data_IF_011549241480
#
_entry.id   IF_011549241480
#
_cell.length_a   1.000
_cell.length_b   1.000
_cell.length_c   1.000
_cell.angle_alpha   90.00
_cell.angle_beta   90.00
_cell.angle_gamma   90.00
#
_symmetry.space_group_name_H-M   'P 1'
#
loop_
_entity.id
_entity.type
_entity.pdbx_description
1 polymer ?
#
# COMPACT_ATOMS: atom_id res chain seq x y z
N UNK A 1 60.21 -13.80 33.55
CA UNK A 1 58.85 -13.22 33.55
C UNK A 1 59.11 -12.25 32.08
N UNK A 2 57.62 -12.72 31.20
CA UNK A 2 57.51 -11.41 30.38
C UNK A 2 56.54 -12.40 29.62
N UNK A 3 54.97 -12.68 29.62
CA UNK A 3 54.13 -12.05 29.24
C UNK A 3 53.68 -11.95 28.26
N UNK A 4 52.85 -12.43 27.45
CA UNK A 4 51.77 -12.71 25.99
C UNK A 4 51.82 -11.11 25.61
N UNK A 5 51.66 -11.60 24.03
CA UNK A 5 50.58 -11.26 23.63
C UNK A 5 50.06 -11.32 22.10
N UNK A 6 49.31 -12.49 21.50
CA UNK A 6 48.87 -13.01 20.53
C UNK A 6 47.68 -12.21 20.24
N UNK A 7 47.83 -11.52 19.48
CA UNK A 7 46.37 -11.08 18.87
C UNK A 7 45.20 -11.83 17.87
N UNK A 8 44.78 -12.70 18.63
CA UNK A 8 43.91 -13.69 17.61
C UNK A 8 42.30 -12.34 17.79
N UNK A 9 42.39 -12.17 16.54
CA UNK A 9 40.67 -11.37 16.41
C UNK A 9 39.81 -12.60 15.98
N UNK A 10 39.20 -12.98 17.23
CA UNK A 10 37.82 -13.56 16.68
C UNK A 10 36.77 -12.66 16.54
N UNK A 11 36.28 -12.60 14.95
CA UNK A 11 35.09 -12.29 14.79
C UNK A 11 34.29 -13.28 15.63
N UNK A 12 33.80 -12.43 16.39
CA UNK A 12 32.32 -12.97 16.74
C UNK A 12 31.43 -12.60 16.12
N UNK A 13 30.50 -13.32 15.01
CA UNK A 13 29.46 -13.22 14.49
C UNK A 13 28.20 -13.23 15.49
N UNK A 14 28.07 -12.34 15.88
CA UNK A 14 26.70 -12.46 16.66
C UNK A 14 25.60 -12.83 15.92
N UNK A 15 25.08 -13.87 15.72
CA UNK A 15 23.68 -14.17 15.38
C UNK A 15 22.54 -13.48 16.29
N UNK A 16 22.05 -12.28 15.46
CA UNK A 16 20.95 -12.05 16.22
C UNK A 16 19.77 -12.76 16.09
N UNK A 17 19.40 -13.74 16.50
CA UNK A 17 18.34 -14.50 16.96
C UNK A 17 17.11 -13.37 16.76
N UNK A 18 16.36 -13.55 16.14
CA UNK A 18 15.46 -12.41 16.33
C UNK A 18 14.05 -13.72 16.46
N UNK A 19 13.93 -13.44 17.78
CA UNK A 19 12.81 -13.86 17.97
C UNK A 19 11.13 -13.69 17.12
N UNK A 20 10.92 -14.68 16.72
CA UNK A 20 9.68 -14.60 15.93
C UNK A 20 8.80 -14.40 17.50
N UNK A 21 8.47 -12.77 17.82
CA UNK A 21 7.46 -12.80 18.39
C UNK A 21 6.19 -12.59 17.78
N UNK A 22 5.25 -13.34 18.42
CA UNK A 22 4.28 -13.72 18.11
C UNK A 22 3.39 -12.45 18.05
N UNK A 23 3.21 -12.09 16.76
CA UNK A 23 2.35 -10.98 16.67
C UNK A 23 0.95 -10.71 17.04
N UNK A 24 0.74 -9.94 17.95
CA UNK A 24 -0.81 -9.45 18.72
C UNK A 24 -1.61 -9.69 17.57
N UNK A 25 -2.68 -10.82 18.35
CA UNK A 25 -3.81 -10.94 17.20
C UNK A 25 -4.84 -9.02 16.88
N UNK A 26 -4.52 -8.67 16.15
CA UNK A 26 -5.24 -7.17 15.72
C UNK A 26 -5.94 -7.90 15.20
N UNK A 27 -7.65 -6.89 16.79
CA UNK A 27 -9.02 -6.97 16.51
C UNK A 27 -8.31 -6.56 15.16
N UNK A 28 -9.23 -7.52 13.87
CA UNK A 28 -9.40 -6.14 12.26
C UNK A 28 -10.82 -5.88 12.56
N UNK A 29 -10.99 -4.79 12.89
CA UNK A 29 -11.86 -3.82 13.04
C UNK A 29 -12.03 -3.61 11.14
N UNK A 30 -11.53 -4.02 10.35
CA UNK A 30 -10.81 -3.90 9.24
C UNK A 30 -11.17 -5.01 8.00
N UNK A 31 -11.64 -4.82 7.11
CA UNK A 31 -11.61 -5.93 5.70
C UNK A 31 -10.14 -6.05 5.30
N UNK A 32 -9.60 -7.19 5.37
CA UNK A 32 -8.43 -7.27 4.55
C UNK A 32 -8.34 -7.08 3.41
N UNK A 33 -9.43 -6.99 2.39
CA UNK A 33 -9.53 -6.49 1.45
C UNK A 33 -10.20 -4.94 1.01
N UNK A 34 -9.40 -4.07 0.77
CA UNK A 34 -10.48 -2.86 0.13
C UNK A 34 -11.56 -2.89 -0.76
N UNK A 35 -12.55 -2.58 -0.86
CA UNK A 35 -13.34 -2.70 -2.23
C UNK A 35 -14.04 -1.87 -2.57
N UNK A 36 -14.79 -1.41 -3.97
CA UNK A 36 -15.28 -0.40 -4.96
C UNK A 36 -16.20 0.43 -3.52
N UNK A 37 -17.09 -0.40 -2.91
CA UNK A 37 -18.05 -0.03 -1.83
C UNK A 37 -17.41 1.09 -0.99
N UNK A 38 -16.29 0.89 -0.20
CA UNK A 38 -15.45 1.94 0.63
C UNK A 38 -15.23 3.30 0.43
N UNK A 39 -15.44 3.36 -1.08
CA UNK A 39 -15.29 5.26 -1.69
C UNK A 39 -16.66 5.47 -1.30
N UNK A 40 -17.74 4.95 -0.76
CA UNK A 40 -19.45 5.88 -0.45
C UNK A 40 -19.41 6.08 1.10
N UNK A 41 -18.31 5.64 2.18
CA UNK A 41 -18.71 5.72 3.49
C UNK A 41 -17.32 5.32 3.85
N UNK A 42 -16.66 6.53 4.44
CA UNK A 42 -15.33 6.84 5.44
C UNK A 42 -16.21 6.19 6.85
N UNK A 43 -15.99 5.63 7.42
CA UNK A 43 -16.88 5.21 8.88
C UNK A 43 -16.54 6.63 9.83
N UNK A 44 -17.11 6.51 10.95
CA UNK A 44 -17.23 7.88 11.68
C UNK A 44 -15.66 7.89 12.10
N UNK A 45 -14.92 6.90 12.27
CA UNK A 45 -13.58 5.92 13.27
C UNK A 45 -12.71 6.91 12.27
N UNK A 46 -12.92 6.55 10.91
CA UNK A 46 -12.10 6.73 9.98
C UNK A 46 -11.44 8.37 10.16
N UNK A 47 -12.85 8.97 10.16
CA UNK A 47 -13.30 10.77 9.66
C UNK A 47 -12.52 11.03 10.60
N UNK A 48 -11.90 10.79 11.96
CA UNK A 48 -11.58 11.51 13.13
C UNK A 48 -10.28 11.75 12.66
N UNK A 49 -9.56 10.68 11.83
CA UNK A 49 -8.09 11.50 11.26
C UNK A 49 -8.37 11.77 9.78
N UNK A 50 -9.03 12.04 8.84
CA UNK A 50 -9.74 12.03 8.05
C UNK A 50 -8.25 14.32 7.60
N UNK A 51 -7.57 14.05 6.50
CA UNK A 51 -6.96 14.92 6.15
C UNK A 51 -6.36 15.20 4.81
N UNK A 52 -6.57 16.51 4.39
CA UNK A 52 -6.39 16.84 2.93
C UNK A 52 -5.18 17.40 2.53
N UNK A 53 -4.24 17.26 1.76
CA UNK A 53 -3.21 18.17 2.02
C UNK A 53 -2.72 17.85 0.07
N UNK A 54 -2.74 19.46 0.06
CA UNK A 54 -2.46 19.89 -1.73
C UNK A 54 -1.24 19.98 -1.73
N UNK A 55 -0.16 19.62 -1.32
CA UNK A 55 1.20 19.63 -1.35
C UNK A 55 1.44 18.10 -1.93
N UNK A 56 0.88 16.86 -1.44
CA UNK A 56 0.76 15.71 -2.26
C UNK A 56 -0.20 14.82 -3.05
N UNK A 57 0.13 14.30 -3.50
CA UNK A 57 -0.85 13.64 -4.76
C UNK A 57 -2.20 12.84 -4.26
N UNK A 58 -2.12 12.58 -3.30
CA UNK A 58 -3.37 12.18 -2.29
C UNK A 58 -4.64 13.12 -2.25
N UNK A 59 -5.82 12.33 -2.55
CA UNK A 59 -6.97 13.42 -1.87
C UNK A 59 -7.15 13.24 -0.74
N UNK A 60 -6.86 12.45 -0.16
CA UNK A 60 -7.14 12.50 1.25
C UNK A 60 -6.52 11.06 1.76
N UNK A 61 -5.79 11.12 3.50
CA UNK A 61 -5.67 9.95 4.34
C UNK A 61 -6.20 9.86 5.33
N UNK A 62 -6.15 9.04 5.88
CA UNK A 62 -7.17 8.15 6.77
C UNK A 62 -6.42 7.25 8.10
N UNK A 63 -6.73 6.92 9.39
CA UNK A 63 -5.64 6.23 9.92
C UNK A 63 -4.74 6.14 11.06
N UNK A 64 -4.29 5.96 11.69
CA UNK A 64 -3.65 5.87 13.15
C UNK A 64 -1.66 6.13 12.76
N UNK A 65 -1.44 6.63 13.55
CA UNK A 65 0.42 7.09 13.47
C UNK A 65 0.58 5.21 13.47
N UNK A 66 1.71 5.79 11.88
CA UNK A 66 2.31 4.43 11.46
C UNK A 66 1.58 3.39 10.57
N UNK A 67 0.17 3.52 10.51
CA UNK A 67 -0.76 2.77 9.61
C UNK A 67 -1.79 3.84 8.89
N UNK A 68 -1.41 4.79 7.87
CA UNK A 68 -2.35 5.36 7.26
C UNK A 68 -2.57 4.82 5.98
N UNK A 69 -4.04 5.13 5.16
CA UNK A 69 -3.99 4.60 3.91
C UNK A 69 -4.43 6.01 3.38
N UNK A 70 -3.95 5.92 2.28
CA UNK A 70 -3.96 7.26 0.92
C UNK A 70 -5.35 6.99 -0.47
N UNK A 71 -6.19 8.07 -0.01
CA UNK A 71 -6.75 7.70 -1.39
C UNK A 71 -5.91 8.55 -2.61
N UNK A 72 -5.82 8.10 -3.68
CA UNK A 72 -5.55 8.61 -4.94
C UNK A 72 -6.68 8.26 -5.90
N UNK A 73 -6.57 9.80 -6.93
CA UNK A 73 -7.22 9.32 -8.23
C UNK A 73 -5.89 8.63 -8.97
N UNK A 74 -6.46 7.77 -9.99
CA UNK A 74 -5.64 7.32 -11.19
C UNK A 74 -6.25 7.66 -12.46
N UNK A 75 -4.86 7.50 -13.42
CA UNK A 75 -5.31 7.41 -15.02
C UNK A 75 -4.38 6.40 -15.19
N UNK A 76 -4.71 5.41 -16.44
CA UNK A 76 -4.07 4.70 -16.84
C UNK A 76 -4.30 3.95 -18.17
N UNK A 77 -3.57 2.87 -18.79
CA UNK A 77 -3.91 2.27 -19.66
C UNK A 77 -4.29 0.65 -19.82
N UNK A 78 -4.74 -0.02 -20.36
CA UNK A 78 -5.08 -1.35 -20.35
C UNK A 78 -4.14 -2.36 -21.37
N UNK A 79 -3.62 -3.25 -21.32
CA UNK A 79 -3.24 -4.33 -22.22
C UNK A 79 -3.53 -4.12 -23.72
N UNK A 80 -5.01 -3.29 -24.21
CA UNK A 80 -4.93 -2.82 -25.59
C UNK A 80 -4.55 -1.06 -25.89
N UNK A 81 -4.30 -0.49 -24.93
CA UNK A 81 -3.83 0.61 -24.93
C UNK A 81 -5.22 1.86 -24.71
N UNK A 82 -6.42 1.46 -24.20
CA UNK A 82 -7.65 2.15 -23.91
C UNK A 82 -7.15 2.64 -22.87
N UNK A 83 -7.84 4.29 -22.52
CA UNK A 83 -7.28 5.03 -21.13
C UNK A 83 -8.64 4.31 -20.58
N UNK A 84 -8.10 4.40 -19.08
CA UNK A 84 -8.68 3.96 -17.67
C UNK A 84 -8.27 5.25 -16.50
N UNK A 85 -9.87 5.43 -16.30
CA UNK A 85 -9.38 6.71 -15.29
C UNK A 85 -10.07 5.67 -13.73
N UNK A 86 -9.55 5.67 -12.45
CA UNK A 86 -10.26 5.30 -11.24
C UNK A 86 -9.94 6.51 -10.20
N UNK A 87 -9.93 5.62 -8.81
CA UNK A 87 -9.81 6.04 -7.53
C UNK A 87 -10.05 4.66 -6.85
N UNK A 88 -8.62 4.93 -5.96
CA UNK A 88 -7.91 3.80 -5.30
C UNK A 88 -7.56 4.40 -3.64
N UNK A 89 -7.44 3.38 -2.86
CA UNK A 89 -6.87 3.49 -1.82
C UNK A 89 -5.32 2.41 -1.74
N UNK A 90 -4.50 2.94 -0.86
CA UNK A 90 -3.64 2.57 -0.62
C UNK A 90 -3.12 2.45 0.66
N UNK A 91 -2.45 1.12 1.12
CA UNK A 91 -1.80 1.09 2.52
C UNK A 91 -0.42 0.47 1.94
N UNK A 92 0.59 1.11 2.39
CA UNK A 92 1.72 1.12 1.87
C UNK A 92 2.42 0.37 1.12
N UNK A 93 2.47 -0.59 0.35
CA UNK A 93 2.80 -1.10 -1.30
C UNK A 93 1.62 -1.25 -1.94
N UNK A 94 0.60 -1.94 -1.36
CA UNK A 94 -0.74 -2.52 -1.85
C UNK A 94 -2.10 -1.61 -1.92
N UNK A 95 -2.94 -1.96 -2.47
CA UNK A 95 -4.03 -0.98 -2.44
C UNK A 95 -5.60 -1.56 -3.26
N UNK A 96 -6.37 -1.28 -3.40
CA UNK A 96 -7.25 -1.36 -4.25
C UNK A 96 -8.23 -0.19 -4.64
N UNK A 97 -9.23 -0.28 -5.72
CA UNK A 97 -10.59 0.20 -5.79
C UNK A 97 -10.97 0.17 -6.76
N UNK A 98 -11.57 0.97 -7.85
CA UNK A 98 -12.29 0.53 -9.71
C UNK A 98 -11.21 1.81 -10.32
N UNK A 99 -11.51 1.18 -11.76
CA UNK A 99 -11.05 1.97 -12.90
C UNK A 99 -12.95 2.35 -13.65
N UNK A 100 -12.56 3.01 -13.92
CA UNK A 100 -14.23 3.13 -14.96
C UNK A 100 -13.84 3.11 -16.44
N UNK A 101 -13.86 2.28 -17.23
CA UNK A 101 -13.60 2.15 -18.76
C UNK A 101 -15.33 3.00 -19.01
N UNK A 102 -15.50 3.20 -20.07
CA UNK A 102 -16.70 4.30 -20.82
C UNK A 102 -17.92 3.37 -20.89
N UNK A 103 -18.11 1.93 -20.29
CA UNK A 103 -18.94 0.91 -20.35
C UNK A 103 -19.43 -0.17 -19.46
N UNK A 104 -18.27 0.28 -18.24
CA UNK A 104 -18.15 -0.50 -16.85
C UNK A 104 -17.16 -0.07 -16.02
N UNK A 105 -17.44 -0.10 -14.80
CA UNK A 105 -16.82 -0.37 -13.27
C UNK A 105 -15.88 -1.53 -12.79
N UNK A 106 -14.56 -1.61 -13.11
CA UNK A 106 -13.63 -2.54 -12.92
C UNK A 106 -13.08 -2.31 -11.36
N UNK A 107 -13.11 -3.70 -10.53
CA UNK A 107 -12.51 -3.97 -9.62
C UNK A 107 -10.90 -4.01 -9.68
N UNK A 108 -10.06 -3.47 -9.04
CA UNK A 108 -8.82 -3.71 -8.87
C UNK A 108 -8.48 -3.38 -8.12
N UNK A 109 -6.67 -4.55 -7.48
CA UNK A 109 -6.23 -4.80 -6.91
C UNK A 109 -4.83 -3.66 -7.62
N UNK A 110 -3.85 -3.13 -6.75
CA UNK A 110 -2.95 -2.19 -7.33
C UNK A 110 -1.82 -2.70 -6.33
N UNK A 111 -0.71 -2.16 -7.04
CA UNK A 111 0.96 -2.47 -6.25
C UNK A 111 1.36 -1.30 -6.91
N UNK A 112 1.97 -0.43 -5.61
CA UNK A 112 3.48 0.23 -5.96
C UNK A 112 4.50 -0.07 -6.87
N UNK A 113 4.99 0.54 -8.23
CA UNK A 113 5.76 -0.79 -8.28
C UNK A 113 6.94 0.72 -8.74
N UNK A 114 6.72 1.94 -8.82
CA UNK A 114 7.51 3.36 -8.65
C UNK A 114 7.03 4.30 -8.35
N UNK A 115 7.52 5.42 -8.02
CA UNK A 115 7.42 6.70 -7.49
C UNK A 115 6.18 7.17 -8.61
N UNK A 116 4.76 7.62 -8.09
CA UNK A 116 3.63 7.66 -9.26
C UNK A 116 3.02 6.45 -10.16
N UNK A 117 3.55 5.60 -9.88
CA UNK A 117 3.32 4.72 -11.06
C UNK A 117 2.75 3.24 -9.99
N UNK A 118 1.61 2.55 -10.62
CA UNK A 118 0.84 1.43 -10.08
C UNK A 118 1.02 0.26 -11.28
N UNK A 119 1.35 -0.74 -11.04
CA UNK A 119 0.54 -2.39 -11.86
C UNK A 119 -0.50 -2.52 -10.67
N UNK A 120 -1.18 -2.86 -11.73
CA UNK A 120 -3.00 -3.17 -11.43
C UNK A 120 -3.66 -4.48 -11.76
N UNK A 121 -4.10 -5.33 -11.42
CA UNK A 121 -4.87 -6.38 -11.24
C UNK A 121 -6.37 -6.71 -11.41
N UNK A 122 -6.88 -7.08 -11.97
CA UNK A 122 -8.95 -7.30 -11.76
C UNK A 122 -8.85 -8.60 -11.79
N UNK A 123 -9.92 -8.91 -11.26
CA UNK A 123 -10.19 -10.72 -10.98
C UNK A 123 -10.10 -11.77 -11.74
N UNK A 124 -10.05 -11.25 -12.98
CA UNK A 124 -9.69 -12.00 -14.44
C UNK A 124 -8.19 -11.94 -14.86
N UNK A 125 -7.38 -11.58 -14.44
CA UNK A 125 -6.13 -11.10 -14.46
C UNK A 125 -5.73 -10.32 -15.61
N UNK A 126 -6.37 -9.41 -16.21
CA UNK A 126 -6.11 -8.14 -16.62
C UNK A 126 -5.44 -7.62 -16.40
N UNK A 127 -4.47 -6.53 -16.79
CA UNK A 127 -3.59 -5.89 -16.27
C UNK A 127 -3.20 -4.74 -16.75
N UNK A 128 -3.07 -3.34 -15.37
CA UNK A 128 -3.55 -2.12 -15.69
C UNK A 128 -2.45 -1.13 -15.65
N UNK A 129 -1.66 -0.14 -16.39
CA UNK A 129 -0.57 0.26 -15.82
C UNK A 129 -1.41 1.69 -15.53
N UNK A 130 -0.72 1.99 -14.59
CA UNK A 130 -1.89 3.45 -13.65
C UNK A 130 -0.77 4.28 -12.85
N UNK A 131 -0.99 5.62 -13.53
CA UNK A 131 -0.17 6.50 -13.01
C UNK A 131 -0.97 7.58 -11.98
N UNK A 132 -0.26 7.93 -10.86
CA UNK A 132 -1.11 9.39 -9.82
C UNK A 132 -0.66 10.27 -10.57
N UNK A 133 -1.76 11.00 -11.22
CA UNK A 133 -0.99 12.86 -11.93
C UNK A 133 -0.72 13.55 -10.78
#
# INVERSE_FOLDING_TARGET
MVKKLLFVFLLAISGCNKEISSQPKINTFYKEVVTPDDRETITPEEAKTYHVDTEYQYEYRTGNPGHYEYNYDVKGINTRGDSVFGNINVQGKFGAGILRDTIKNIEIKTEWIAYGKLKATDEQGNEYNLIVP
#
